data_IF_157043548808
#
_entry.id   IF_157043548808
#
_cell.length_a   1.000
_cell.length_b   1.000
_cell.length_c   1.000
_cell.angle_alpha   90.00
_cell.angle_beta   90.00
_cell.angle_gamma   90.00
#
_symmetry.space_group_name_H-M   'P 1'
#
loop_
_entity.id
_entity.type
_entity.pdbx_description
1 polymer ?
#
# COMPACT_ATOMS: atom_id res chain seq x y z
N UNK A 1 14.14 -1.85 0.74
CA UNK A 1 14.30 -1.19 -0.45
C UNK A 1 15.10 -1.67 -1.49
N UNK A 2 14.75 -1.44 -2.73
CA UNK A 2 14.93 -1.78 -3.84
C UNK A 2 15.61 -0.90 -4.65
N UNK A 3 16.78 -1.04 -5.24
CA UNK A 3 17.13 -0.20 -5.92
C UNK A 3 16.51 -0.11 -7.71
N UNK A 4 16.03 -1.64 -7.90
CA UNK A 4 15.77 -1.77 -8.96
C UNK A 4 14.44 -0.76 -9.43
N UNK A 5 13.80 -0.48 -8.20
CA UNK A 5 12.65 -0.05 -8.30
C UNK A 5 12.82 1.69 -8.60
N UNK A 6 13.68 2.00 -7.56
CA UNK A 6 14.64 3.44 -7.81
C UNK A 6 15.01 3.90 -9.15
N UNK A 7 15.88 2.79 -10.22
CA UNK A 7 16.11 3.29 -10.93
C UNK A 7 15.01 3.03 -12.21
N UNK A 8 14.06 2.38 -12.15
CA UNK A 8 12.72 2.10 -13.18
C UNK A 8 12.16 3.97 -12.82
N UNK A 9 11.61 4.36 -11.87
CA UNK A 9 11.07 5.48 -11.08
C UNK A 9 11.81 6.76 -11.86
N UNK A 10 13.09 6.51 -11.90
CA UNK A 10 14.06 7.60 -12.48
C UNK A 10 13.92 7.84 -14.25
N UNK A 11 14.26 6.23 -14.81
CA UNK A 11 13.63 6.24 -15.80
C UNK A 11 11.99 6.52 -16.72
N UNK A 12 11.36 6.22 -15.90
CA UNK A 12 9.86 6.62 -15.67
C UNK A 12 9.29 7.78 -16.51
N UNK A 13 10.54 8.70 -15.37
CA UNK A 13 10.61 10.24 -15.06
C UNK A 13 10.99 10.88 -16.55
N UNK A 14 11.93 10.23 -17.12
CA UNK A 14 12.45 10.65 -18.24
C UNK A 14 11.30 10.22 -19.46
N UNK A 15 10.89 9.60 -19.44
CA UNK A 15 9.97 9.17 -20.11
C UNK A 15 8.66 9.94 -20.33
N UNK A 16 8.35 10.67 -19.44
CA UNK A 16 7.27 11.23 -19.36
C UNK A 16 7.76 12.65 -19.22
N UNK A 17 9.13 13.15 -19.53
CA UNK A 17 9.38 14.50 -19.35
C UNK A 17 9.02 15.07 -18.39
N UNK A 18 9.23 14.37 -17.27
CA UNK A 18 8.64 14.99 -15.51
C UNK A 18 9.99 14.92 -15.01
N UNK A 19 11.19 14.66 -15.43
CA UNK A 19 12.60 14.35 -14.17
C UNK A 19 12.72 15.85 -13.65
N UNK A 20 12.65 16.63 -14.29
CA UNK A 20 12.43 18.16 -13.20
C UNK A 20 11.70 18.65 -12.76
N UNK A 21 10.49 17.81 -12.50
CA UNK A 21 9.51 18.33 -11.19
C UNK A 21 9.49 17.09 -10.23
N UNK A 22 10.31 15.94 -10.13
CA UNK A 22 10.27 14.86 -9.24
C UNK A 22 12.01 14.28 -9.51
N UNK A 23 12.15 14.04 -7.79
CA UNK A 23 13.32 13.28 -7.73
C UNK A 23 13.07 12.00 -6.62
N UNK A 24 13.49 11.21 -6.81
CA UNK A 24 14.04 9.65 -6.71
C UNK A 24 15.17 9.48 -5.36
N UNK A 25 14.63 9.03 -4.42
CA UNK A 25 15.75 8.61 -3.74
C UNK A 25 16.11 7.38 -2.77
N UNK A 26 16.99 6.71 -3.49
CA UNK A 26 16.63 5.20 -2.75
C UNK A 26 17.74 5.18 -1.30
N UNK A 27 16.59 5.13 -0.45
CA UNK A 27 16.96 5.01 0.93
C UNK A 27 15.80 4.29 1.81
N UNK A 28 16.42 3.78 3.06
CA UNK A 28 14.93 3.99 4.40
C UNK A 28 14.42 5.26 4.53
N UNK A 29 13.20 4.92 4.34
CA UNK A 29 11.80 5.85 4.52
C UNK A 29 11.47 6.40 5.85
N UNK A 30 12.11 4.70 6.81
CA UNK A 30 11.81 4.88 8.26
C UNK A 30 12.35 6.27 8.98
N UNK A 31 11.43 7.34 9.53
CA UNK A 31 12.44 8.18 10.22
C UNK A 31 12.53 9.64 9.50
N UNK A 32 12.34 9.39 7.94
CA UNK A 32 12.34 10.45 7.30
C UNK A 32 11.34 11.83 7.73
N UNK A 33 12.06 12.72 7.47
CA UNK A 33 11.39 13.81 7.61
C UNK A 33 12.22 15.07 6.74
N UNK A 34 11.21 15.64 6.11
CA UNK A 34 11.62 16.32 4.73
C UNK A 34 11.77 17.52 5.10
N UNK A 35 13.30 18.24 4.88
CA UNK A 35 13.02 19.74 4.85
C UNK A 35 12.23 21.01 4.79
N UNK A 36 12.13 20.28 3.45
CA UNK A 36 10.87 21.92 3.09
C UNK A 36 9.47 20.70 3.30
N UNK A 37 8.33 21.93 4.11
CA UNK A 37 7.04 21.13 3.92
C UNK A 37 6.43 21.02 3.03
N UNK A 38 5.65 20.15 2.47
CA UNK A 38 4.81 19.39 1.06
C UNK A 38 3.30 19.88 1.58
N UNK A 39 3.00 20.25 0.98
CA UNK A 39 1.05 19.99 0.81
C UNK A 39 0.60 18.90 0.73
N UNK A 40 1.25 17.78 0.39
CA UNK A 40 1.06 16.74 0.57
C UNK A 40 1.75 15.46 0.70
N UNK A 41 1.26 14.91 1.78
CA UNK A 41 2.75 13.58 2.05
C UNK A 41 1.69 12.42 2.03
N UNK A 42 2.51 10.88 1.54
CA UNK A 42 1.96 9.97 1.40
C UNK A 42 2.69 8.81 1.91
N UNK A 43 2.10 7.67 2.91
CA UNK A 43 2.69 6.47 2.40
C UNK A 43 1.39 5.91 1.41
N UNK A 44 1.85 4.89 0.67
CA UNK A 44 1.05 4.11 0.12
C UNK A 44 1.66 2.91 0.07
N UNK A 45 0.72 1.45 0.80
CA UNK A 45 1.18 0.50 0.90
C UNK A 45 2.21 0.44 1.52
N UNK A 46 3.03 1.16 2.61
CA UNK A 46 4.09 0.91 3.19
C UNK A 46 3.67 1.13 4.63
N UNK A 47 3.20 1.10 5.30
CA UNK A 47 2.87 2.00 6.96
C UNK A 47 3.63 1.04 7.99
N UNK A 48 4.23 0.14 7.38
CA UNK A 48 5.35 -0.55 8.36
C UNK A 48 6.79 0.53 8.96
N UNK A 49 7.21 1.28 7.81
CA UNK A 49 8.26 2.09 8.22
C UNK A 49 7.97 3.33 9.06
N UNK A 50 6.66 3.39 10.12
CA UNK A 50 5.92 4.38 10.89
C UNK A 50 5.60 3.18 12.03
N UNK A 51 5.46 2.12 11.95
CA UNK A 51 5.03 0.71 13.01
C UNK A 51 4.11 0.84 12.62
N UNK A 52 2.97 0.75 11.72
CA UNK A 52 1.54 1.38 11.56
C UNK A 52 1.33 2.56 10.72
N UNK A 53 -0.34 2.22 11.01
CA UNK A 53 -0.84 3.40 10.18
C UNK A 53 -0.83 4.78 11.10
N UNK A 54 -0.73 4.67 12.77
CA UNK A 54 -0.96 5.75 13.54
C UNK A 54 0.15 6.11 13.35
N UNK A 55 1.36 5.25 13.76
CA UNK A 55 3.17 6.04 13.60
C UNK A 55 3.37 6.47 12.19
N UNK A 56 2.80 5.71 11.02
CA UNK A 56 3.12 6.28 9.78
C UNK A 56 2.53 8.29 9.76
N UNK A 57 1.07 8.03 10.02
CA UNK A 57 0.59 9.35 9.99
C UNK A 57 1.38 10.51 10.75
N UNK A 58 1.46 9.91 12.40
CA UNK A 58 2.27 10.60 12.71
C UNK A 58 3.79 11.55 12.29
N UNK A 59 4.77 10.37 11.53
CA UNK A 59 5.97 10.55 10.56
C UNK A 59 5.42 11.18 9.30
N UNK A 60 4.50 11.19 8.66
CA UNK A 60 3.97 11.92 7.83
C UNK A 60 3.64 13.37 7.82
N UNK A 61 3.08 13.57 9.19
CA UNK A 61 2.87 14.68 9.56
C UNK A 61 3.78 15.58 10.03
N UNK A 62 4.86 15.19 10.21
CA UNK A 62 6.10 16.10 11.00
C UNK A 62 6.93 17.00 9.21
N UNK A 63 6.39 16.42 8.16
CA UNK A 63 6.58 16.91 6.86
C UNK A 63 5.71 17.66 6.17
N UNK A 64 4.50 18.39 6.86
CA UNK A 64 3.20 18.12 5.85
C UNK A 64 3.26 20.04 6.36
N UNK A 65 2.92 20.53 5.65
CA UNK A 65 2.30 22.30 5.70
C UNK A 65 1.20 22.46 6.69
N UNK A 66 0.75 23.27 7.28
CA UNK A 66 -0.56 23.84 7.69
C UNK A 66 -1.42 23.27 6.82
N UNK A 67 -2.96 22.68 6.69
CA UNK A 67 -3.91 22.65 5.62
C UNK A 67 -3.21 21.66 4.95
N UNK A 68 -2.23 20.89 4.68
CA UNK A 68 -1.70 19.71 4.19
C UNK A 68 -2.59 18.31 4.13
N UNK A 69 -2.70 17.44 3.25
CA UNK A 69 -2.96 16.29 3.03
C UNK A 69 -1.89 15.24 3.32
N UNK A 70 -2.71 14.46 4.12
CA UNK A 70 -2.13 12.63 4.40
C UNK A 70 -2.46 11.82 3.36
N UNK A 71 -1.90 11.12 2.68
CA UNK A 71 -2.24 10.02 2.02
C UNK A 71 -1.82 8.64 2.64
N UNK A 72 -2.81 7.88 3.09
CA UNK A 72 -2.23 6.64 3.64
C UNK A 72 -3.25 5.56 2.87
N UNK A 73 -2.45 4.41 1.75
CA UNK A 73 -2.73 3.53 1.25
C UNK A 73 -2.71 2.18 2.12
N UNK A 74 -3.70 1.91 2.66
CA UNK A 74 -4.05 0.25 3.31
C UNK A 74 -4.87 -0.71 2.96
N UNK A 75 -4.13 -1.64 3.06
CA UNK A 75 -5.69 -2.74 2.96
C UNK A 75 -6.48 -2.74 3.51
N UNK A 76 -7.77 -3.51 3.73
CA UNK A 76 -8.78 -3.54 4.85
C UNK A 76 -9.69 -5.07 4.71
N UNK A 77 -10.58 -5.50 5.19
CA UNK A 77 -11.02 -6.76 4.98
C UNK A 77 -12.35 -6.35 4.25
N UNK A 78 -12.41 -6.50 3.03
CA UNK A 78 -13.71 -6.34 2.07
C UNK A 78 -14.94 -7.08 2.78
N UNK A 79 -14.64 -8.06 3.15
CA UNK A 79 -15.28 -9.16 3.95
C UNK A 79 -14.62 -9.65 4.98
N UNK A 80 -15.52 -10.14 6.20
CA UNK A 80 -14.55 -10.44 7.29
C UNK A 80 -14.26 -11.76 7.06
N UNK A 81 -12.78 -12.59 6.74
CA UNK A 81 -12.82 -13.64 7.12
C UNK A 81 -13.34 -14.73 7.80
N UNK A 82 -14.10 -15.86 7.67
CA UNK A 82 -14.76 -16.44 8.55
C UNK A 82 -14.09 -17.55 9.60
N UNK A 83 -12.59 -17.62 9.17
CA UNK A 83 -11.33 -18.23 9.68
C UNK A 83 -10.11 -17.83 9.51
N UNK A 84 -9.37 -17.97 10.55
CA UNK A 84 -7.96 -17.44 10.32
C UNK A 84 -7.04 -18.18 9.30
N UNK A 85 -7.64 -19.57 8.75
CA UNK A 85 -6.54 -19.67 7.72
C UNK A 85 -7.38 -18.99 6.43
N UNK A 86 -8.35 -18.72 6.37
CA UNK A 86 -8.89 -17.91 5.02
C UNK A 86 -7.87 -16.52 5.25
N UNK A 87 -7.87 -15.59 6.24
CA UNK A 87 -6.93 -14.63 6.59
C UNK A 87 -5.67 -15.03 6.10
N UNK A 88 -4.95 -16.38 6.54
CA UNK A 88 -3.59 -16.40 5.79
C UNK A 88 -3.66 -16.80 4.64
N UNK A 89 -4.46 -17.57 3.79
CA UNK A 89 -4.69 -17.48 2.58
C UNK A 89 -4.73 -15.63 2.17
N UNK A 90 -5.35 -14.70 2.44
CA UNK A 90 -5.57 -13.32 1.91
C UNK A 90 -3.95 -13.02 2.16
N UNK A 91 -2.98 -13.48 2.60
CA UNK A 91 -1.59 -12.91 2.94
C UNK A 91 -1.62 -12.41 4.58
N UNK A 92 -2.55 -11.97 4.87
CA UNK A 92 -2.61 -11.68 6.65
C UNK A 92 -2.29 -12.64 7.50
N UNK A 93 -1.12 -12.29 8.83
CA UNK A 93 -0.78 -13.15 9.75
C UNK A 93 -2.07 -13.87 10.72
N UNK A 94 -3.09 -12.59 10.78
CA UNK A 94 -4.22 -12.97 11.84
C UNK A 94 -5.74 -12.43 10.56
N UNK A 95 -7.07 -12.32 11.04
CA UNK A 95 -8.03 -11.65 11.32
C UNK A 95 -7.68 -10.58 11.42
N UNK A 96 -7.32 -9.89 12.52
CA UNK A 96 -6.98 -8.85 13.65
C UNK A 96 -5.56 -8.52 12.71
N UNK A 97 -5.26 -8.30 12.00
CA UNK A 97 -3.86 -7.51 11.09
C UNK A 97 -4.89 -6.64 10.60
N UNK A 98 -6.28 -6.57 10.05
CA UNK A 98 -7.07 -5.60 9.10
C UNK A 98 -8.20 -5.23 9.69
N UNK A 99 -8.87 -4.31 9.86
CA UNK A 99 -9.91 -3.82 9.72
C UNK A 99 -10.66 -4.13 9.04
N UNK A 100 -12.13 -4.31 9.48
CA UNK A 100 -12.96 -3.55 8.07
C UNK A 100 -13.18 -2.46 7.82
N UNK A 101 -13.70 -2.03 6.90
CA UNK A 101 -13.61 -0.50 5.54
C UNK A 101 -14.13 0.50 7.16
N UNK A 102 -15.57 -0.01 7.85
CA UNK A 102 -16.04 0.92 8.78
C UNK A 102 -14.97 1.59 9.56
N UNK A 103 -14.50 0.60 10.25
CA UNK A 103 -13.87 0.90 11.60
C UNK A 103 -12.45 1.06 11.30
N UNK A 104 -11.64 0.93 10.05
CA UNK A 104 -10.32 1.56 9.39
C UNK A 104 -11.20 3.14 8.98
N UNK A 105 -12.02 3.29 8.84
CA UNK A 105 -12.53 4.85 8.81
C UNK A 105 -12.88 5.24 10.10
N UNK A 106 -12.88 4.97 11.18
CA UNK A 106 -13.45 5.22 12.44
C UNK A 106 -12.14 5.30 13.08
N UNK A 107 -11.11 4.63 12.84
CA UNK A 107 -9.48 4.43 13.27
C UNK A 107 -8.61 5.38 12.83
N UNK A 108 -9.16 6.34 11.77
CA UNK A 108 -8.50 7.43 11.45
C UNK A 108 -9.23 8.84 12.47
N UNK A 109 -10.37 8.71 12.57
CA UNK A 109 -11.10 9.80 13.40
C UNK A 109 -10.69 9.70 14.73
N UNK A 110 -10.12 8.06 15.48
CA UNK A 110 -9.82 8.29 16.73
C UNK A 110 -8.63 8.95 16.85
N UNK A 111 -7.85 8.86 15.79
CA UNK A 111 -6.46 9.97 15.37
C UNK A 111 -6.88 10.93 15.39
N UNK A 112 -7.46 11.08 15.23
CA UNK A 112 -8.45 12.97 15.30
C UNK A 112 -7.53 13.33 13.26
N UNK A 113 -7.81 12.86 13.17
CA UNK A 113 -8.11 13.18 11.26
C UNK A 113 -9.69 13.15 10.66
N UNK A 114 -9.92 13.99 10.20
CA UNK A 114 -10.83 13.39 9.04
C UNK A 114 -10.61 12.90 7.81
N UNK A 115 -11.82 12.06 7.36
CA UNK A 115 -11.41 11.05 6.01
C UNK A 115 -11.71 12.21 5.28
N UNK A 116 -11.43 13.14 4.42
CA UNK A 116 -11.73 13.69 3.21
C UNK A 116 -11.97 13.26 1.59
N UNK A 117 -11.68 12.34 1.60
CA UNK A 117 -11.79 11.85 0.39
C UNK A 117 -10.93 9.87 0.53
N UNK A 118 -11.44 9.45 -0.19
CA UNK A 118 -10.85 7.97 -0.59
C UNK A 118 -11.02 7.40 -2.09
N UNK A 119 -10.26 6.92 -2.49
CA UNK A 119 -10.04 5.78 -3.70
C UNK A 119 -9.81 4.22 -3.51
N UNK A 120 -11.01 3.66 -3.68
CA UNK A 120 -11.15 1.82 -3.23
C UNK A 120 -10.71 1.63 -4.69
N UNK A 121 -9.81 -0.12 -4.59
CA UNK A 121 -9.63 -0.93 -5.11
C UNK A 121 -10.58 -1.60 -5.31
N UNK A 122 -11.19 -2.21 -7.20
CA UNK A 122 -12.24 -3.02 -6.92
C UNK A 122 -11.73 -4.33 -6.92
N UNK A 123 -12.36 -4.99 -7.44
CA UNK A 123 -11.82 -6.51 -7.78
C UNK A 123 -11.19 -6.33 -8.87
N UNK A 124 -10.80 -5.83 -9.98
CA UNK A 124 -10.40 -5.64 -11.30
C UNK A 124 -9.12 -5.06 -11.12
N UNK A 125 -9.16 -4.24 -9.42
CA UNK A 125 -7.90 -3.50 -9.54
C UNK A 125 -6.90 -4.42 -8.79
N UNK A 126 -7.30 -5.44 -8.41
CA UNK A 126 -6.52 -6.31 -7.73
C UNK A 126 -6.18 -7.33 -8.87
N UNK A 127 -7.17 -7.59 -9.71
CA UNK A 127 -6.91 -8.60 -10.94
C UNK A 127 -5.36 -7.95 -11.54
N UNK A 128 -5.67 -6.92 -12.21
CA UNK A 128 -4.67 -5.87 -12.79
C UNK A 128 -3.29 -6.75 -11.68
N UNK A 129 -3.38 -6.37 -10.25
CA UNK A 129 -2.14 -6.08 -9.39
C UNK A 129 -1.31 -7.72 -9.11
N UNK A 130 -2.82 -8.71 -9.27
CA UNK A 130 -2.32 -10.04 -8.87
C UNK A 130 -1.50 -10.51 -10.16
N UNK A 131 -2.38 -10.63 -11.28
CA UNK A 131 -2.55 -11.19 -12.62
C UNK A 131 -1.12 -10.41 -13.54
N UNK A 132 -0.24 -9.92 -13.15
CA UNK A 132 0.61 -8.70 -13.90
C UNK A 132 2.50 -9.99 -13.63
N UNK A 133 1.44 -10.66 -11.78
CA UNK A 133 2.72 -11.07 -11.20
C UNK A 133 2.77 -12.64 -12.37
N UNK A 134 2.13 -13.18 -12.33
CA UNK A 134 1.80 -14.41 -12.68
C UNK A 134 2.65 -14.40 -14.58
N UNK A 135 2.13 -13.10 -15.59
CA UNK A 135 2.74 -13.48 -16.61
C UNK A 135 4.40 -13.32 -16.32
N UNK A 136 5.03 -12.44 -15.43
CA UNK A 136 6.41 -12.03 -15.14
C UNK A 136 6.89 -12.98 -14.63
N UNK A 137 6.13 -13.89 -14.08
CA UNK A 137 6.87 -15.25 -13.01
C UNK A 137 6.99 -16.38 -14.63
N UNK A 138 5.67 -16.20 -14.96
CA UNK A 138 6.29 -17.44 -16.33
C UNK A 138 7.32 -16.67 -17.16
N UNK A 139 7.40 -15.72 -17.44
CA UNK A 139 8.84 -15.61 -18.78
C UNK A 139 9.84 -15.52 -18.04
N UNK A 140 10.01 -15.06 -16.64
CA UNK A 140 11.11 -15.66 -16.03
C UNK A 140 11.69 -16.89 -15.27
N UNK A 141 11.08 -17.48 -15.71
CA UNK A 141 11.27 -19.24 -15.96
C UNK A 141 11.48 -19.77 -16.90
N UNK A 142 11.15 -18.74 -18.42
CA UNK A 142 11.78 -19.31 -19.62
C UNK A 142 13.26 -19.07 -19.49
N UNK A 143 13.41 -17.71 -18.93
CA UNK A 143 14.79 -17.12 -19.10
C UNK A 143 15.72 -17.73 -17.88
N UNK A 144 14.75 -18.37 -17.09
CA UNK A 144 16.23 -19.08 -15.72
C UNK A 144 15.45 -20.00 -15.31
N UNK A 145 15.62 -21.33 -16.02
CA UNK A 145 15.17 -22.53 -15.59
C UNK A 145 15.85 -22.93 -14.72
N UNK A 146 17.00 -22.77 -14.57
CA UNK A 146 18.18 -23.51 -13.80
C UNK A 146 18.50 -22.53 -12.29
N UNK A 147 17.81 -21.26 -12.54
CA UNK A 147 18.27 -20.60 -11.40
C UNK A 147 17.59 -21.32 -9.73
N UNK A 148 18.12 -20.46 -8.72
CA UNK A 148 17.62 -21.40 -7.57
C UNK A 148 16.39 -20.98 -6.83
N UNK A 149 15.66 -20.17 -7.50
CA UNK A 149 14.27 -19.90 -7.16
C UNK A 149 13.30 -20.57 -8.35
N UNK A 150 13.90 -21.27 -8.95
CA UNK A 150 13.04 -21.71 -10.35
C UNK A 150 12.00 -22.62 -9.64
N UNK A 151 11.89 -23.24 -9.01
CA UNK A 151 10.94 -23.66 -8.07
C UNK A 151 10.14 -23.62 -7.18
N UNK A 152 10.55 -22.50 -6.50
CA UNK A 152 9.72 -21.94 -6.00
C UNK A 152 8.63 -21.06 -6.57
N UNK A 153 9.40 -20.46 -8.02
CA UNK A 153 8.67 -19.51 -8.80
C UNK A 153 7.30 -20.16 -9.12
N UNK A 154 8.03 -21.48 -9.75
CA UNK A 154 7.05 -22.66 -10.25
C UNK A 154 6.22 -22.73 -9.35
N UNK A 155 5.96 -23.43 -8.32
CA UNK A 155 5.08 -23.46 -6.93
C UNK A 155 4.05 -22.20 -7.27
N UNK A 156 4.60 -21.04 -6.61
CA UNK A 156 3.56 -19.86 -6.77
C UNK A 156 2.91 -19.41 -8.37
N UNK A 157 3.59 -20.15 -9.17
CA UNK A 157 2.49 -19.79 -10.47
C UNK A 157 1.50 -20.64 -10.51
N UNK A 158 1.75 -21.79 -10.59
CA UNK A 158 0.66 -23.08 -10.06
C UNK A 158 -0.18 -23.18 -8.60
N UNK A 159 -0.17 -21.88 -7.99
CA UNK A 159 -0.78 -21.90 -7.11
C UNK A 159 -1.42 -20.41 -6.74
N UNK A 160 -1.35 -19.55 -6.95
CA UNK A 160 -1.47 -18.43 -7.10
C UNK A 160 -2.68 -17.76 -8.00
N UNK A 161 -3.01 -18.55 -9.20
CA UNK A 161 -4.27 -17.51 -9.40
C UNK A 161 -5.55 -18.51 -9.02
N UNK A 162 -5.44 -19.52 -8.21
CA UNK A 162 -6.36 -20.15 -7.63
C UNK A 162 -6.61 -19.52 -6.51
N UNK A 163 -5.55 -19.45 -5.63
CA UNK A 163 -5.86 -18.60 -3.99
C UNK A 163 -5.87 -17.20 -4.48
N UNK A 164 -5.59 -16.28 -5.41
CA UNK A 164 -5.81 -15.05 -5.76
C UNK A 164 -7.76 -15.05 -5.49
N UNK A 165 -8.28 -16.09 -6.66
CA UNK A 165 -9.43 -15.74 -7.09
C UNK A 165 -10.46 -16.36 -5.70
N UNK A 166 -10.13 -17.51 -4.97
CA UNK A 166 -10.78 -17.78 -3.96
C UNK A 166 -10.78 -17.25 -2.40
N UNK A 167 -9.79 -15.99 -2.27
CA UNK A 167 -8.86 -15.56 -1.18
C UNK A 167 -9.23 -14.04 -0.80
N UNK A 168 -7.99 -13.59 -1.43
CA UNK A 168 -7.69 -12.14 -2.09
C UNK A 168 -8.78 -11.35 -2.47
N UNK A 169 -9.45 -12.07 -3.70
CA UNK A 169 -10.37 -11.03 -4.73
C UNK A 169 -11.70 -11.16 -3.66
N UNK A 170 -11.86 -11.73 -3.27
CA UNK A 170 -13.20 -11.59 -2.11
C UNK A 170 -13.06 -11.01 -1.10
N UNK A 171 -12.19 -11.24 -0.30
CA UNK A 171 -11.98 -10.63 1.28
C UNK A 171 -11.13 -9.74 1.63
N UNK A 172 -10.34 -9.64 0.70
CA UNK A 172 -9.22 -8.75 0.82
C UNK A 172 -9.76 -6.99 0.19
N UNK A 173 -10.01 -5.75 0.50
CA UNK A 173 -9.86 -4.64 0.17
C UNK A 173 -8.41 -3.85 0.40
N UNK A 174 -8.33 -2.76 -0.33
CA UNK A 174 -7.16 -1.74 -0.53
C UNK A 174 -7.55 -0.32 -1.02
N UNK A 175 -7.51 0.75 -0.37
CA UNK A 175 -7.53 1.90 -0.76
C UNK A 175 -6.65 2.72 -0.62
N UNK A 176 -6.65 3.98 -0.76
CA UNK A 176 -6.20 5.34 -0.53
C UNK A 176 -6.77 6.34 0.40
N UNK A 177 -6.61 6.70 1.55
CA UNK A 177 -7.69 7.74 2.58
C UNK A 177 -7.13 8.66 2.41
N UNK A 178 -7.76 9.85 1.92
CA UNK A 178 -6.87 11.22 2.11
C UNK A 178 -7.31 11.81 3.75
N UNK A 179 -6.57 12.59 4.39
CA UNK A 179 -6.58 12.74 5.91
C UNK A 179 -6.30 14.08 5.92
N UNK A 180 -7.28 15.02 6.75
CA UNK A 180 -6.62 16.31 7.16
C UNK A 180 -6.57 15.90 8.87
N UNK A 181 -6.09 16.99 9.68
CA UNK A 181 -6.17 16.95 11.07
C UNK A 181 -7.93 17.82 11.34
N UNK A 182 -8.28 17.25 12.06
CA UNK A 182 -9.50 17.61 12.61
C UNK A 182 -9.77 18.92 13.29
N UNK A 183 -10.55 19.80 13.04
CA UNK A 183 -10.77 21.31 13.28
C UNK A 183 -11.57 20.98 14.81
N UNK A 184 -10.19 21.90 15.99
CA UNK A 184 -11.12 21.64 17.05
C UNK A 184 -12.43 23.40 16.68
N UNK A 185 -13.42 23.13 16.61
CA UNK A 185 -15.12 23.75 16.50
C UNK A 185 -14.84 23.75 18.25
N UNK A 186 -14.67 24.89 18.47
CA UNK A 186 -14.88 25.86 19.39
C UNK A 186 -16.69 25.38 19.41
N UNK A 187 -17.38 24.81 20.40
CA UNK A 187 -18.61 25.19 20.79
C UNK A 187 -19.18 26.63 21.31
N UNK A 188 -19.48 27.67 20.31
CA UNK A 188 -20.54 29.03 20.33
C UNK A 188 -20.96 28.47 21.31
#
# INVERSE_FOLDING_TARGET
MSPLFTAQAEQRSEELGVAHQVKFIHNDAAGYVSDEKADLAACVGATWIGGGVAGTIELLAKSLRARGIILIGEPYWRQLPPTEDIAKKCLANSISDFLSLPELLASFGALGYDVVEMVLANQDGWDRYEAAKWLTMRRWLEENPDDELAEEIRSKLSTEPERHAAYTREYLGWGVFALMPRLNLRKA
#
